data_IF_234836273251
#
_entry.id   IF_234836273251
#
_cell.length_a   1.000
_cell.length_b   1.000
_cell.length_c   1.000
_cell.angle_alpha   90.00
_cell.angle_beta   90.00
_cell.angle_gamma   90.00
#
_symmetry.space_group_name_H-M   'P 1'
#
loop_
_entity.id
_entity.type
_entity.pdbx_description
1 polymer ?
#
# COMPACT_ATOMS: atom_id res chain seq x y z
N UNK A 1 -21.92 28.75 27.65
CA UNK A 1 -20.88 27.98 26.66
C UNK A 1 -20.20 26.95 27.33
N UNK A 2 -19.45 26.03 27.91
CA UNK A 2 -19.00 25.15 28.19
C UNK A 2 -17.10 25.17 26.82
N UNK A 3 -16.23 25.25 27.72
CA UNK A 3 -14.93 25.46 27.15
C UNK A 3 -14.95 23.65 26.61
N UNK A 4 -15.02 23.26 25.74
CA UNK A 4 -14.85 21.85 25.41
C UNK A 4 -13.32 21.96 25.86
N UNK A 5 -13.02 21.28 26.67
CA UNK A 5 -11.60 20.88 27.06
C UNK A 5 -11.12 20.21 25.88
N UNK A 6 -10.46 21.24 25.14
CA UNK A 6 -9.37 20.19 23.84
C UNK A 6 -8.17 18.85 24.67
N UNK A 7 -9.05 17.50 23.69
CA UNK A 7 -8.74 16.23 24.54
C UNK A 7 -7.42 16.21 24.13
N UNK A 8 -6.24 15.88 25.01
CA UNK A 8 -4.32 15.94 24.88
C UNK A 8 -4.07 14.31 24.49
N UNK A 9 -3.36 14.37 23.81
CA UNK A 9 -2.70 12.85 23.96
C UNK A 9 -1.84 12.53 25.12
N UNK A 10 -2.47 11.30 25.73
CA UNK A 10 -1.48 10.79 26.63
C UNK A 10 0.09 10.17 26.65
N UNK A 11 0.77 9.93 27.48
CA UNK A 11 1.96 9.28 27.52
C UNK A 11 1.56 7.78 26.86
N UNK A 12 0.72 7.04 27.17
CA UNK A 12 -0.19 5.93 27.10
C UNK A 12 -0.43 5.74 25.38
N UNK A 13 -0.90 6.97 25.18
CA UNK A 13 -1.10 6.67 23.72
C UNK A 13 -0.09 6.84 22.77
N UNK A 14 0.77 7.92 23.46
CA UNK A 14 1.88 8.27 22.78
C UNK A 14 2.65 7.12 22.62
N UNK A 15 2.95 5.78 23.46
CA UNK A 15 3.50 4.75 23.12
C UNK A 15 2.20 3.75 22.37
N UNK A 16 1.34 4.01 22.66
CA UNK A 16 0.30 2.86 21.69
C UNK A 16 0.63 3.20 20.15
N UNK A 17 0.85 4.49 19.93
CA UNK A 17 1.02 5.43 18.45
C UNK A 17 2.41 4.94 18.14
N UNK A 18 3.52 5.24 18.85
CA UNK A 18 4.79 4.46 17.86
C UNK A 18 4.69 3.13 18.40
N UNK A 19 4.58 2.15 18.98
CA UNK A 19 4.43 0.59 19.19
C UNK A 19 3.30 0.18 17.63
N UNK A 20 2.32 0.85 17.54
CA UNK A 20 1.97 0.55 16.02
C UNK A 20 1.88 1.00 15.19
N UNK A 21 2.95 2.30 14.48
CA UNK A 21 4.05 2.83 13.71
C UNK A 21 4.77 2.03 13.47
N UNK A 22 5.94 1.22 14.25
CA UNK A 22 6.70 0.44 14.39
C UNK A 22 6.44 -1.20 14.22
N UNK A 23 5.24 -1.25 14.26
CA UNK A 23 4.61 -2.67 13.61
C UNK A 23 4.55 -2.69 12.27
N UNK A 24 3.92 -1.22 11.90
CA UNK A 24 3.47 -1.30 10.16
C UNK A 24 4.41 -1.27 9.84
N UNK A 25 6.31 -0.64 10.33
CA UNK A 25 7.22 -0.87 9.51
C UNK A 25 7.25 -2.46 9.32
N UNK A 26 7.04 -2.82 10.40
CA UNK A 26 7.28 -4.33 10.49
C UNK A 26 6.81 -5.45 9.25
N UNK A 27 5.88 -4.65 8.61
CA UNK A 27 5.14 -5.47 8.04
C UNK A 27 5.55 -4.82 6.50
N UNK A 28 6.46 -3.94 6.42
CA UNK A 28 7.69 -4.27 5.55
C UNK A 28 8.30 -5.02 5.09
N UNK A 29 8.20 -6.70 6.12
CA UNK A 29 9.14 -7.24 5.17
C UNK A 29 8.08 -8.14 4.60
N UNK A 30 7.27 -7.98 4.64
CA UNK A 30 5.87 -8.39 3.01
C UNK A 30 6.63 -7.44 1.81
N UNK A 31 6.91 -6.37 1.96
CA UNK A 31 7.38 -5.74 0.43
C UNK A 31 8.50 -5.62 0.07
N UNK A 32 9.44 -6.05 0.54
CA UNK A 32 10.88 -6.81 0.74
C UNK A 32 11.37 -6.61 -0.48
N UNK A 33 10.48 -7.77 -1.39
CA UNK A 33 10.70 -8.29 -2.80
C UNK A 33 10.19 -6.98 -3.63
N UNK A 34 9.23 -6.16 -3.39
CA UNK A 34 9.03 -5.06 -4.09
C UNK A 34 9.72 -3.71 -4.06
N UNK A 35 10.03 -3.78 -2.33
CA UNK A 35 10.78 -2.14 -2.57
C UNK A 35 12.00 -1.94 -2.35
N UNK A 36 12.86 -3.85 -2.86
CA UNK A 36 14.02 -3.65 -2.40
C UNK A 36 14.40 -4.92 -3.45
N UNK A 37 13.67 -4.63 -4.92
CA UNK A 37 13.90 -5.94 -5.50
C UNK A 37 15.38 -6.21 -6.23
N UNK A 38 15.88 -5.52 -6.55
CA UNK A 38 17.59 -6.19 -6.84
C UNK A 38 18.23 -6.60 -5.86
N UNK A 39 18.52 -6.18 -4.74
CA UNK A 39 19.27 -6.83 -3.67
C UNK A 39 18.54 -8.00 -3.29
N UNK A 40 17.38 -8.40 -3.31
CA UNK A 40 16.82 -9.61 -3.09
C UNK A 40 16.71 -10.37 -3.99
N UNK A 41 16.64 -10.28 -5.22
CA UNK A 41 16.63 -10.92 -6.85
C UNK A 41 18.46 -11.35 -6.65
N UNK A 42 19.06 -10.75 -6.15
CA UNK A 42 20.59 -10.96 -6.16
C UNK A 42 20.99 -11.93 -5.30
N UNK A 43 20.57 -11.58 -4.12
CA UNK A 43 20.81 -12.12 -2.73
C UNK A 43 20.57 -13.77 -2.50
N UNK A 44 19.29 -14.02 -3.22
CA UNK A 44 18.87 -15.60 -3.63
C UNK A 44 19.08 -15.70 -5.09
N UNK A 45 19.49 -15.30 -5.73
CA UNK A 45 20.53 -15.67 -7.05
C UNK A 45 18.84 -16.34 -7.96
N UNK A 46 18.01 -15.00 -7.98
CA UNK A 46 16.59 -15.50 -8.97
C UNK A 46 16.40 -14.65 -9.95
N UNK A 47 15.90 -15.10 -10.92
CA UNK A 47 15.53 -14.72 -12.51
C UNK A 47 14.42 -13.61 -12.53
N UNK A 48 13.93 -12.60 -12.89
CA UNK A 48 12.78 -11.94 -12.86
C UNK A 48 11.82 -12.61 -13.05
N UNK A 49 11.59 -13.97 -13.79
CA UNK A 49 10.89 -14.63 -13.95
C UNK A 49 10.31 -15.57 -12.69
N UNK A 50 11.02 -15.87 -11.58
CA UNK A 50 10.63 -15.83 -10.84
C UNK A 50 10.61 -15.25 -9.69
N UNK A 51 10.88 -13.48 -9.73
CA UNK A 51 10.60 -12.80 -8.89
C UNK A 51 9.46 -12.51 -9.40
N UNK A 52 8.73 -11.76 -10.46
CA UNK A 52 7.45 -12.14 -10.49
C UNK A 52 6.35 -12.76 -10.46
N UNK A 53 7.21 -14.18 -10.42
CA UNK A 53 5.51 -15.73 -10.03
C UNK A 53 5.76 -15.67 -8.65
N UNK A 54 6.47 -15.28 -7.83
CA UNK A 54 6.47 -14.82 -6.01
C UNK A 54 5.66 -14.22 -5.77
N UNK A 55 5.76 -12.40 -6.75
CA UNK A 55 5.38 -11.26 -6.67
C UNK A 55 3.33 -11.71 -6.87
N UNK A 56 3.18 -12.61 -8.02
CA UNK A 56 1.70 -12.88 -8.30
C UNK A 56 1.29 -13.92 -7.07
N UNK A 57 2.06 -15.11 -6.66
CA UNK A 57 1.42 -15.74 -5.61
C UNK A 57 1.30 -14.95 -4.44
N UNK A 58 2.18 -14.48 -4.30
CA UNK A 58 1.82 -13.41 -2.57
C UNK A 58 0.73 -12.54 -2.86
N UNK A 59 0.57 -11.63 -4.23
CA UNK A 59 -0.88 -11.13 -4.63
C UNK A 59 -2.44 -11.94 -4.28
N UNK A 60 -1.98 -13.24 -4.69
CA UNK A 60 -3.69 -14.11 -4.79
C UNK A 60 -3.69 -14.32 -3.22
N UNK A 61 -2.09 -14.74 -2.29
CA UNK A 61 -2.91 -14.53 -1.26
C UNK A 61 -3.14 -13.54 -0.30
N UNK A 62 -2.63 -12.10 -0.79
CA UNK A 62 -3.55 -11.13 -0.01
C UNK A 62 -4.72 -10.64 -0.39
N UNK A 63 -5.21 -11.03 -1.86
CA UNK A 63 -6.84 -10.74 -2.29
C UNK A 63 -7.44 -11.53 -1.42
N UNK A 64 -7.08 -12.62 -0.78
CA UNK A 64 -7.69 -13.78 0.02
C UNK A 64 -7.68 -12.83 1.44
N UNK A 65 -6.66 -12.28 1.80
CA UNK A 65 -6.58 -11.60 2.88
C UNK A 65 -7.53 -10.58 3.39
N UNK A 66 -7.51 -10.05 2.34
CA UNK A 66 -8.48 -9.13 2.51
C UNK A 66 -10.44 -9.42 2.34
N UNK A 67 -10.41 -10.62 1.92
CA UNK A 67 -11.83 -11.28 2.02
C UNK A 67 -11.86 -11.31 3.36
N UNK A 68 -11.46 -12.48 3.86
CA UNK A 68 -11.17 -12.96 5.45
C UNK A 68 -10.96 -12.29 6.88
N UNK A 69 -10.03 -11.03 6.12
CA UNK A 69 -9.37 -10.52 7.17
C UNK A 69 -10.29 -9.45 7.72
N UNK A 70 -11.33 -9.09 7.28
CA UNK A 70 -12.40 -8.29 7.82
C UNK A 70 -13.09 -8.98 8.35
N UNK A 71 -13.47 -10.43 8.38
CA UNK A 71 -14.51 -11.23 8.80
C UNK A 71 -13.83 -11.64 10.36
N UNK A 72 -12.86 -11.92 10.25
CA UNK A 72 -11.90 -12.70 11.30
C UNK A 72 -11.60 -11.28 12.26
N UNK A 73 -11.11 -10.06 12.35
CA UNK A 73 -10.93 -9.20 13.15
C UNK A 73 -12.48 -9.09 13.78
N UNK A 74 -13.68 -9.14 12.81
CA UNK A 74 -14.94 -9.38 13.95
C UNK A 74 -15.07 -9.90 14.81
N UNK A 75 -14.52 -11.25 14.57
CA UNK A 75 -14.66 -12.86 15.07
C UNK A 75 -13.78 -12.33 16.91
N UNK A 76 -12.67 -12.78 16.23
CA UNK A 76 -11.69 -12.81 17.24
C UNK A 76 -10.32 -11.72 17.95
N UNK A 77 -10.31 -11.31 19.32
CA UNK A 77 -9.98 -10.20 19.31
C UNK A 77 -8.83 -9.89 18.72
N UNK A 78 -8.31 -8.37 18.77
CA UNK A 78 -7.49 -7.64 17.94
C UNK A 78 -6.33 -8.75 18.58
N UNK A 79 -6.29 -8.41 19.91
CA UNK A 79 -4.69 -9.02 20.41
C UNK A 79 -4.19 -10.32 19.90
N UNK A 80 -4.68 -11.11 20.03
CA UNK A 80 -4.78 -12.58 19.65
C UNK A 80 -4.45 -12.58 18.21
N UNK A 81 -5.09 -12.23 17.02
CA UNK A 81 -4.77 -11.91 15.60
C UNK A 81 -3.48 -11.20 15.97
N UNK A 82 -3.08 -10.05 16.20
CA UNK A 82 -1.51 -9.51 16.11
C UNK A 82 -0.62 -9.87 17.09
N UNK A 83 -1.27 -10.63 18.00
CA UNK A 83 0.08 -11.33 18.21
C UNK A 83 0.59 -12.87 17.44
N UNK A 84 -0.32 -13.31 16.88
CA UNK A 84 0.28 -14.17 15.91
C UNK A 84 0.43 -13.38 14.38
N UNK A 85 0.28 -12.78 14.01
CA UNK A 85 1.00 -11.76 12.76
C UNK A 85 1.91 -11.73 12.72
N UNK A 86 2.58 -10.53 14.98
CA UNK A 86 3.83 -10.10 14.54
C UNK A 86 4.88 -11.59 15.32
N UNK A 87 4.19 -12.55 15.65
CA UNK A 87 4.87 -13.61 15.96
C UNK A 87 5.45 -14.49 14.58
N UNK A 88 4.80 -14.73 13.30
CA UNK A 88 4.63 -14.65 12.55
C UNK A 88 5.77 -14.06 11.05
N UNK A 89 5.66 -12.92 11.49
CA UNK A 89 6.55 -12.03 11.06
C UNK A 89 7.93 -12.18 11.20
N UNK A 90 8.29 -12.22 12.69
CA UNK A 90 9.18 -12.38 13.35
C UNK A 90 9.89 -13.53 12.54
N UNK A 91 9.52 -14.85 13.01
CA UNK A 91 10.20 -15.97 12.38
C UNK A 91 10.31 -16.08 10.88
N UNK A 92 9.48 -15.60 10.09
CA UNK A 92 9.73 -15.40 8.76
C UNK A 92 10.72 -14.74 8.44
N UNK A 93 10.56 -13.56 9.00
CA UNK A 93 12.11 -12.40 8.75
C UNK A 93 13.05 -13.22 9.00
N UNK A 94 13.20 -13.89 10.32
CA UNK A 94 14.66 -15.05 10.27
C UNK A 94 14.80 -15.91 9.66
N UNK A 95 14.11 -16.51 8.96
CA UNK A 95 13.94 -17.29 7.52
C UNK A 95 14.46 -16.61 6.68
N UNK A 96 14.18 -15.62 6.24
CA UNK A 96 14.46 -14.97 4.98
C UNK A 96 16.09 -14.42 5.07
N UNK A 97 16.49 -13.94 6.34
CA UNK A 97 17.90 -13.61 6.78
C UNK A 97 18.43 -14.76 6.07
N UNK A 98 17.98 -15.85 6.14
CA UNK A 98 19.26 -17.07 5.22
C UNK A 98 19.61 -16.90 3.82
N UNK A 99 18.47 -16.38 2.98
CA UNK A 99 18.94 -15.76 1.90
C UNK A 99 17.94 -17.56 1.17
N UNK A 100 16.71 -18.03 1.52
CA UNK A 100 16.45 -19.31 1.63
C UNK A 100 15.94 -19.77 0.02
N UNK A 101 16.32 -19.01 -1.03
CA UNK A 101 15.85 -19.34 -2.72
C UNK A 101 14.16 -19.16 -2.95
N UNK A 102 14.32 -19.72 -4.13
CA UNK A 102 13.40 -19.65 -5.10
C UNK A 102 11.42 -20.21 -3.97
N UNK A 103 11.27 -21.32 -4.01
CA UNK A 103 10.72 -22.29 -3.00
C UNK A 103 10.11 -21.67 -1.43
N UNK A 104 11.06 -21.81 -0.89
CA UNK A 104 10.79 -21.01 0.52
C UNK A 104 10.48 -20.09 0.83
N UNK A 105 10.82 -18.46 -0.46
CA UNK A 105 10.83 -17.36 -0.12
C UNK A 105 9.11 -17.26 -0.94
N UNK A 106 8.19 -17.86 -1.93
CA UNK A 106 7.23 -17.94 -2.21
C UNK A 106 6.76 -18.25 -1.03
N UNK A 107 6.96 -19.40 -0.21
CA UNK A 107 6.05 -20.16 1.08
C UNK A 107 6.03 -18.58 1.94
N UNK A 108 7.10 -18.29 2.20
CA UNK A 108 7.20 -17.23 3.51
C UNK A 108 6.27 -16.22 3.06
N UNK A 109 6.24 -15.58 1.45
CA UNK A 109 5.55 -14.25 1.29
C UNK A 109 4.28 -14.75 1.08
N UNK A 110 3.59 -15.66 1.17
CA UNK A 110 2.08 -15.77 1.45
C UNK A 110 2.12 -16.11 2.32
N UNK A 111 2.94 -16.30 3.64
CA UNK A 111 2.48 -16.24 4.88
C UNK A 111 1.80 -15.03 5.55
N UNK A 112 3.09 -14.33 5.15
CA UNK A 112 2.61 -12.80 5.04
C UNK A 112 1.86 -12.16 4.62
N UNK A 113 1.42 -12.44 3.72
CA UNK A 113 0.32 -11.92 2.30
C UNK A 113 -1.00 -12.39 3.10
N UNK A 114 -1.02 -13.54 3.70
CA UNK A 114 -2.23 -14.32 4.55
C UNK A 114 -2.77 -13.89 5.81
N UNK A 115 -1.77 -12.93 6.75
CA UNK A 115 -1.53 -12.90 7.91
C UNK A 115 -2.40 -11.40 8.19
N UNK A 116 -3.57 -11.01 8.55
CA UNK A 116 -4.20 -9.47 8.40
C UNK A 116 -3.42 -8.99 9.82
N UNK A 117 -3.09 -7.77 9.47
CA UNK A 117 -2.61 -6.82 10.61
C UNK A 117 -3.13 -5.52 10.53
N UNK A 118 -3.52 -5.26 9.62
CA UNK A 118 -4.08 -3.56 9.23
C UNK A 118 -5.40 -3.26 10.12
N UNK A 119 -6.34 -3.90 10.10
CA UNK A 119 -7.67 -3.98 10.55
C UNK A 119 -7.43 -3.91 11.94
N UNK A 120 -6.75 -5.50 12.92
CA UNK A 120 -6.85 -5.63 14.13
C UNK A 120 -5.88 -4.59 14.56
N UNK A 121 -5.06 -3.79 13.92
CA UNK A 121 -4.06 -3.03 14.38
C UNK A 121 -4.63 -1.57 14.81
N UNK A 122 -5.82 -1.23 13.89
CA UNK A 122 -6.43 0.11 13.63
C UNK A 122 -7.42 -0.30 14.61
N UNK A 123 -8.20 -1.18 14.85
CA UNK A 123 -9.34 -1.52 15.83
C UNK A 123 -8.37 -1.34 17.14
N UNK A 124 -7.46 -1.70 17.31
CA UNK A 124 -6.78 -1.70 18.76
C UNK A 124 -6.62 -0.62 19.47
N UNK A 125 -6.11 0.44 18.36
CA UNK A 125 -5.79 1.84 18.54
C UNK A 125 -6.81 2.45 19.17
N UNK A 126 -8.30 2.18 18.17
CA UNK A 126 -9.44 2.80 18.54
C UNK A 126 -9.91 2.62 19.80
N UNK A 127 -9.17 1.80 20.24
CA UNK A 127 -9.59 1.14 22.22
C UNK A 127 -8.85 2.08 23.01
N UNK A 128 -8.12 2.59 22.49
CA UNK A 128 -6.96 3.51 23.26
C UNK A 128 -6.87 4.78 23.02
N UNK A 129 -7.65 5.67 22.22
CA UNK A 129 -7.80 6.85 21.51
C UNK A 129 -8.83 6.64 21.81
N UNK A 130 -9.72 8.38 22.30
CA UNK A 130 -10.75 9.04 22.12
C UNK A 130 -10.64 9.70 20.41
N UNK A 131 -12.15 9.38 20.19
CA UNK A 131 -12.79 9.77 18.03
C UNK A 131 -11.74 11.00 18.42
N UNK A 132 -12.08 11.94 18.77
CA UNK A 132 -11.71 13.47 18.61
C UNK A 132 -10.20 13.50 18.49
N UNK A 133 -9.52 12.57 18.56
CA UNK A 133 -7.96 12.65 18.38
C UNK A 133 -7.34 11.35 17.27
N UNK A 134 -8.33 11.09 16.62
CA UNK A 134 -8.04 10.42 15.67
C UNK A 134 -7.28 10.30 14.30
N UNK A 135 -7.43 11.19 13.65
CA UNK A 135 -6.94 12.03 12.67
C UNK A 135 -5.54 12.11 13.26
N UNK A 136 -5.31 12.61 14.47
CA UNK A 136 -4.03 13.00 14.81
C UNK A 136 -3.32 11.69 15.52
N UNK A 137 -3.64 10.78 15.93
CA UNK A 137 -3.07 9.57 16.02
C UNK A 137 -2.70 8.38 15.17
N UNK A 138 -3.54 8.72 13.78
CA UNK A 138 -3.48 8.41 12.65
C UNK A 138 -2.61 8.58 11.93
N UNK A 139 -2.18 10.00 11.66
CA UNK A 139 -1.13 10.90 11.04
C UNK A 139 0.37 10.69 11.95
N UNK A 140 0.41 10.48 13.03
CA UNK A 140 1.52 9.70 13.76
C UNK A 140 2.07 8.61 13.52
N UNK A 141 0.93 7.79 13.68
CA UNK A 141 1.43 6.35 12.99
C UNK A 141 2.42 6.01 11.93
N UNK A 142 1.47 7.22 10.86
CA UNK A 142 2.29 6.89 9.56
C UNK A 142 3.81 7.60 9.77
N UNK A 143 3.42 8.69 10.37
CA UNK A 143 5.08 9.32 10.49
C UNK A 143 5.85 8.23 11.21
N UNK A 144 5.69 7.45 11.75
CA UNK A 144 6.54 6.96 12.44
C UNK A 144 6.78 5.89 11.62
N UNK A 145 6.23 4.77 11.38
CA UNK A 145 6.01 4.38 10.42
C UNK A 145 7.36 5.01 8.92
N UNK A 146 7.07 5.57 8.53
CA UNK A 146 7.90 6.83 7.10
C UNK A 146 9.29 6.85 8.17
N UNK A 147 9.00 7.23 9.54
CA UNK A 147 10.98 7.41 10.49
C UNK A 147 11.25 6.37 10.46
N UNK A 148 10.73 4.77 10.87
CA UNK A 148 11.37 3.84 10.85
C UNK A 148 11.54 2.52 9.66
N UNK A 149 11.09 3.25 8.99
CA UNK A 149 11.23 2.51 7.53
C UNK A 149 12.31 3.27 6.79
N UNK A 150 12.75 4.66 6.95
CA UNK A 150 13.85 5.19 6.62
C UNK A 150 15.15 4.92 7.39
N UNK A 151 15.09 4.44 8.68
CA UNK A 151 16.03 3.74 9.51
C UNK A 151 16.35 2.20 8.64
N UNK A 152 15.61 1.56 8.28
CA UNK A 152 15.60 0.04 7.71
C UNK A 152 16.37 0.42 6.04
N UNK A 153 15.84 1.00 5.68
CA UNK A 153 16.31 1.73 3.68
C UNK A 153 17.55 2.68 4.13
N UNK A 154 17.74 3.35 4.58
CA UNK A 154 19.54 3.25 4.85
C UNK A 154 20.49 2.82 5.56
N UNK A 155 19.92 1.56 6.69
CA UNK A 155 21.14 0.72 7.03
C UNK A 155 21.11 -0.50 6.00
N UNK A 156 20.03 -0.38 5.00
CA UNK A 156 19.79 -1.16 3.79
C UNK A 156 21.34 -0.88 2.68
N UNK A 157 20.81 0.10 2.75
CA UNK A 157 21.76 0.95 1.84
C UNK A 157 23.04 1.20 1.99
N UNK A 158 23.45 1.09 3.36
CA UNK A 158 25.12 1.09 4.21
C UNK A 158 25.51 -0.53 3.83
N UNK A 159 24.63 -1.10 4.25
CA UNK A 159 24.94 -2.67 4.33
C UNK A 159 25.03 -3.06 2.45
N UNK A 160 24.52 -2.89 1.52
CA UNK A 160 24.84 -3.07 0.27
C UNK A 160 25.91 -2.25 -0.36
N UNK A 161 26.11 -1.27 -0.04
CA UNK A 161 27.55 -0.41 -0.56
C UNK A 161 28.98 -1.30 0.06
N UNK A 162 28.73 -1.44 1.19
CA UNK A 162 29.75 -2.03 2.42
C UNK A 162 29.88 -3.37 1.70
N UNK A 163 28.94 -4.30 2.04
CA UNK A 163 29.10 -5.97 1.80
C UNK A 163 28.26 -6.46 0.91
N UNK A 164 27.56 -6.22 0.40
CA UNK A 164 26.92 -6.40 -1.01
C UNK A 164 25.39 -6.93 -0.72
N UNK A 165 24.36 -7.75 -1.64
CA UNK A 165 23.43 -7.78 -1.76
C UNK A 165 22.59 -9.30 -0.30
N UNK A 166 23.30 -10.05 -0.56
CA UNK A 166 23.36 -11.21 0.29
C UNK A 166 23.67 -10.63 1.98
N UNK A 167 24.68 -9.50 2.89
CA UNK A 167 24.19 -9.30 3.82
C UNK A 167 23.22 -8.31 4.11
N UNK A 168 22.91 -7.39 3.16
CA UNK A 168 22.00 -6.00 3.32
C UNK A 168 20.76 -7.02 3.47
N UNK A 169 20.27 -8.01 2.20
CA UNK A 169 18.97 -8.91 2.91
C UNK A 169 19.28 -9.34 4.47
N UNK A 170 20.31 -10.08 4.63
CA UNK A 170 20.32 -10.26 6.38
C UNK A 170 20.07 -9.34 7.41
N UNK A 171 20.63 -7.90 6.95
CA UNK A 171 20.52 -6.77 8.10
C UNK A 171 19.36 -6.22 8.19
N UNK A 172 18.48 -6.07 6.63
CA UNK A 172 17.25 -5.72 6.46
C UNK A 172 16.05 -6.67 7.42
N UNK A 173 16.20 -8.08 7.27
CA UNK A 173 15.72 -9.26 7.56
C UNK A 173 15.92 -8.91 8.89
N UNK A 174 16.88 -9.06 9.65
CA UNK A 174 16.85 -8.89 11.05
C UNK A 174 16.37 -7.84 11.81
N UNK A 175 16.04 -6.70 11.24
CA UNK A 175 15.95 -5.35 12.23
C UNK A 175 14.25 -5.58 11.67
N UNK A 176 13.50 -6.03 10.83
CA UNK A 176 12.43 -6.10 10.55
C UNK A 176 11.80 -7.50 11.77
N UNK A 177 12.59 -8.30 11.98
CA UNK A 177 12.23 -9.61 12.66
C UNK A 177 12.38 -8.49 14.03
N UNK A 178 13.47 -7.70 14.87
CA UNK A 178 13.13 -7.11 15.85
C UNK A 178 12.50 -6.18 16.26
N UNK A 179 11.73 -5.51 15.20
CA UNK A 179 10.64 -4.46 15.08
C UNK A 179 9.48 -5.56 15.47
N UNK A 180 9.44 -6.23 14.79
CA UNK A 180 8.35 -7.22 15.04
C UNK A 180 8.21 -7.76 16.53
N UNK A 181 9.27 -8.55 16.74
CA UNK A 181 9.52 -8.89 18.59
C UNK A 181 9.22 -7.85 19.60
N UNK A 182 10.08 -6.47 19.50
CA UNK A 182 9.17 -5.10 20.29
C UNK A 182 7.96 -4.74 20.09
N UNK A 183 7.21 -5.02 19.25
CA UNK A 183 6.21 -4.44 18.51
C UNK A 183 4.80 -5.42 19.45
N UNK A 184 5.42 -6.85 18.94
CA UNK A 184 4.77 -7.81 19.59
C UNK A 184 3.85 -7.94 21.37
N UNK A 185 5.73 -7.23 21.85
CA UNK A 185 5.96 -7.09 23.31
C UNK A 185 5.02 -5.95 23.56
N UNK A 186 4.96 -4.97 22.86
CA UNK A 186 4.09 -3.73 23.13
C UNK A 186 2.70 -3.74 22.70
N UNK A 187 2.18 -4.49 21.95
CA UNK A 187 1.11 -4.59 21.74
C UNK A 187 0.27 -5.65 22.97
N UNK A 188 1.03 -6.83 24.03
CA UNK A 188 0.52 -6.96 24.80
C UNK A 188 0.32 -6.13 26.36
N UNK A 189 1.12 -4.72 26.22
CA UNK A 189 0.64 -4.25 27.29
C UNK A 189 0.20 -3.19 27.10
N UNK A 190 -0.07 -2.76 25.48
CA UNK A 190 -1.62 -1.54 24.92
C UNK A 190 -2.69 -2.57 25.49
N UNK A 191 -2.98 -4.11 25.13
CA UNK A 191 -3.58 -4.59 25.34
C UNK A 191 -4.73 -4.68 26.64
N UNK A 192 -2.80 -4.85 27.45
CA UNK A 192 -3.64 -4.78 29.19
C UNK A 192 -4.36 -3.73 29.42
N UNK A 193 -3.83 -2.82 28.85
CA UNK A 193 -4.66 -1.18 29.51
C UNK A 193 -5.53 -0.20 28.63
N UNK A 194 -5.74 -1.59 27.18
CA UNK A 194 -7.14 -1.38 26.65
C UNK A 194 -8.71 -1.06 27.37
N UNK A 195 -8.78 -0.23 27.50
CA UNK A 195 -10.43 -0.44 27.76
C UNK A 195 -11.02 -1.74 27.31
N UNK A 196 -11.87 -2.66 28.48
CA UNK A 196 -12.82 -3.29 27.74
C UNK A 196 -13.86 -3.04 26.65
N UNK A 197 -13.66 -3.13 25.34
CA UNK A 197 -14.35 -2.88 24.46
C UNK A 197 -16.07 -2.88 25.34
N UNK A 198 -16.70 -1.91 25.16
CA UNK A 198 -18.27 -0.94 25.57
C UNK A 198 -18.10 -1.50 24.33
N UNK A 199 -19.12 -2.90 24.52
CA UNK A 199 -19.65 -3.14 22.87
C UNK A 199 -19.94 -1.78 21.99
N UNK A 200 -19.55 -2.10 20.92
CA UNK A 200 -19.95 -1.11 20.10
C UNK A 200 -21.44 -0.60 20.00
N UNK A 201 -22.12 0.37 20.55
CA UNK A 201 -23.12 0.92 20.80
C UNK A 201 -23.93 0.12 19.54
N UNK A 202 -25.33 -0.64 19.79
CA UNK A 202 -25.34 -1.62 19.00
C UNK A 202 -25.76 -1.38 17.90
N UNK A 203 -24.32 -1.42 16.61
CA UNK A 203 -24.58 -1.23 15.29
C UNK A 203 -25.75 -2.15 14.81
N UNK A 204 -26.39 -1.13 14.30
CA UNK A 204 -27.94 -1.73 14.16
C UNK A 204 -27.55 -2.85 13.07
N UNK A 205 -28.14 -3.90 12.83
CA UNK A 205 -27.76 -4.76 11.58
C UNK A 205 -27.13 -4.55 10.34
N UNK A 206 -27.72 -3.18 10.00
CA UNK A 206 -27.50 -2.80 8.92
C UNK A 206 -26.23 -2.38 8.64
N UNK A 207 -25.26 -2.26 9.67
CA UNK A 207 -24.19 -1.87 9.73
C UNK A 207 -22.81 -2.54 9.51
N UNK A 208 -23.71 -4.29 9.82
CA UNK A 208 -22.80 -5.16 9.70
C UNK A 208 -22.06 -5.85 8.50
N UNK A 209 -20.87 -5.55 7.95
CA UNK A 209 -20.90 -7.13 6.99
C UNK A 209 -21.23 -7.47 6.33
N UNK A 210 -22.44 -7.48 5.26
CA UNK A 210 -23.20 -8.45 5.17
C UNK A 210 -22.74 -8.39 3.34
N UNK A 211 -22.75 -9.80 2.85
CA UNK A 211 -22.37 -9.94 1.33
C UNK A 211 -23.59 -9.45 0.30
N UNK A 212 -25.44 -8.98 1.58
CA UNK A 212 -26.27 -8.77 0.58
C UNK A 212 -26.21 -7.25 0.09
N UNK A 213 -25.58 -6.38 1.06
CA UNK A 213 -24.80 -5.17 0.83
C UNK A 213 -23.68 -4.86 -0.18
N UNK A 214 -23.17 -5.63 -0.01
CA UNK A 214 -21.45 -5.90 -1.25
C UNK A 214 -22.64 -6.01 -2.64
N UNK A 215 -23.17 -6.87 -2.35
CA UNK A 215 -24.67 -6.95 -3.71
C UNK A 215 -24.55 -5.74 -4.51
N UNK A 216 -25.23 -4.83 -3.07
CA UNK A 216 -25.31 -3.57 -3.77
C UNK A 216 -25.04 -2.79 -3.92
N UNK A 217 -23.54 -2.97 -3.69
CA UNK A 217 -22.64 -1.77 -4.28
C UNK A 217 -22.18 -2.35 -5.99
N UNK A 218 -22.04 -3.82 -5.78
CA UNK A 218 -21.20 -4.03 -7.18
C UNK A 218 -22.53 -3.47 -8.24
N UNK A 219 -23.36 -3.08 -8.03
CA UNK A 219 -24.57 -2.73 -8.96
C UNK A 219 -24.58 -1.53 -9.09
N UNK A 220 -23.19 -0.79 -8.59
CA UNK A 220 -23.49 0.50 -9.21
C UNK A 220 -22.71 1.05 -9.91
N UNK A 221 -22.52 1.85 -10.89
CA UNK A 221 -21.72 2.13 -12.02
C UNK A 221 -20.79 3.25 -11.36
N UNK A 222 -21.71 4.35 -10.78
CA UNK A 222 -20.74 4.91 -10.05
C UNK A 222 -19.17 4.65 -8.85
N UNK A 223 -19.80 3.58 -8.62
CA UNK A 223 -18.68 2.54 -7.17
C UNK A 223 -17.52 1.72 -8.30
N UNK A 224 -17.86 1.49 -9.15
CA UNK A 224 -17.22 0.97 -10.37
C UNK A 224 -16.10 1.93 -10.94
N UNK A 225 -16.73 2.72 -11.35
CA UNK A 225 -15.78 4.17 -11.99
C UNK A 225 -14.78 4.62 -10.80
N UNK A 226 -14.91 4.81 -9.76
CA UNK A 226 -14.13 4.60 -8.54
C UNK A 226 -13.04 3.36 -8.59
N UNK A 227 -13.54 2.76 -8.43
CA UNK A 227 -12.32 1.39 -7.90
C UNK A 227 -12.16 0.99 -9.24
N UNK A 228 -12.32 0.48 -10.23
CA UNK A 228 -11.36 0.84 -11.86
C UNK A 228 -10.36 2.05 -11.89
N UNK A 229 -10.84 2.98 -11.62
CA UNK A 229 -10.29 4.66 -11.66
C UNK A 229 -9.01 4.09 -11.16
N UNK A 230 -9.35 4.02 -9.90
CA UNK A 230 -8.44 3.18 -8.94
C UNK A 230 -7.62 2.12 -8.82
N UNK A 231 -8.00 1.94 -9.08
CA UNK A 231 -7.27 0.27 -9.95
C UNK A 231 -5.88 0.85 -11.01
N UNK A 232 -6.73 1.45 -12.22
CA UNK A 232 -5.75 1.78 -13.11
C UNK A 232 -4.51 3.09 -12.51
N UNK A 233 -4.68 3.38 -12.05
CA UNK A 233 -3.78 4.14 -11.33
C UNK A 233 -2.63 3.62 -10.42
N UNK A 234 -3.31 2.65 -9.89
CA UNK A 234 -2.53 1.99 -8.95
C UNK A 234 -1.66 0.28 -9.34
N UNK A 235 -1.67 0.76 -10.77
CA UNK A 235 -1.21 -0.82 -11.42
C UNK A 235 0.66 -0.01 -11.98
N UNK A 236 0.46 1.45 -11.50
CA UNK A 236 1.92 1.86 -11.94
C UNK A 236 2.91 1.41 -11.29
N UNK A 237 2.18 0.35 -9.81
CA UNK A 237 3.27 -0.27 -8.81
C UNK A 237 4.09 -1.27 -9.70
N UNK A 238 3.37 -1.84 -10.72
CA UNK A 238 4.17 -2.54 -11.31
C UNK A 238 5.29 -2.23 -12.11
N UNK A 239 5.08 -1.27 -12.96
CA UNK A 239 6.20 -0.66 -13.16
C UNK A 239 7.11 -0.08 -12.94
N UNK A 240 6.85 1.02 -11.47
CA UNK A 240 7.97 1.03 -10.14
C UNK A 240 8.50 0.26 -9.91
N UNK A 241 8.26 -1.40 -9.51
CA UNK A 241 8.95 -2.60 -9.31
C UNK A 241 9.86 -2.63 -10.27
N UNK A 242 9.44 -2.85 -11.52
CA UNK A 242 10.90 -3.17 -12.51
C UNK A 242 11.49 -2.05 -12.90
N UNK A 243 11.18 -0.73 -12.95
CA UNK A 243 12.09 0.09 -12.70
C UNK A 243 13.72 0.08 -12.20
N UNK A 244 13.57 -0.65 -10.80
CA UNK A 244 14.79 -0.42 -10.06
C UNK A 244 15.96 -1.41 -10.87
N UNK A 245 15.33 -2.34 -10.96
CA UNK A 245 16.50 -3.68 -12.10
C UNK A 245 16.83 -2.53 -13.17
N UNK A 246 15.58 -2.23 -13.72
CA UNK A 246 16.10 -1.49 -15.36
C UNK A 246 16.89 -0.44 -15.18
N UNK A 247 17.02 0.86 -13.79
CA UNK A 247 18.07 1.44 -13.18
C UNK A 247 19.31 0.91 -13.28
N UNK A 248 19.52 -0.17 -12.87
CA UNK A 248 20.69 -0.99 -12.91
C UNK A 248 21.56 -0.97 -14.22
N UNK A 249 20.36 -2.02 -15.10
CA UNK A 249 21.38 -3.03 -15.84
C UNK A 249 21.32 -2.05 -17.32
N UNK A 250 20.32 -0.87 -17.53
CA UNK A 250 20.39 0.06 -18.71
C UNK A 250 21.27 1.40 -18.40
N UNK A 251 20.83 2.13 -17.35
CA UNK A 251 21.69 2.96 -16.96
C UNK A 251 23.00 3.32 -15.57
N UNK A 252 23.35 1.75 -15.57
CA UNK A 252 24.66 1.67 -14.77
C UNK A 252 24.86 1.98 -13.31
N UNK A 253 23.43 2.38 -13.05
CA UNK A 253 23.46 2.66 -11.27
C UNK A 253 23.84 1.96 -10.21
N UNK A 254 24.84 2.19 -9.55
CA UNK A 254 25.13 0.85 -8.86
C UNK A 254 23.94 0.27 -7.63
N UNK A 255 24.14 -0.62 -6.76
CA UNK A 255 22.83 -1.16 -6.27
C UNK A 255 22.40 0.04 -4.98
N UNK A 256 23.41 0.30 -4.13
CA UNK A 256 23.19 1.20 -3.29
C UNK A 256 22.71 2.76 -3.71
N UNK A 257 23.10 3.10 -4.87
CA UNK A 257 22.16 4.39 -5.83
C UNK A 257 20.69 3.82 -6.01
N UNK A 258 20.68 2.74 -6.10
CA UNK A 258 18.74 2.20 -6.61
C UNK A 258 18.31 1.97 -5.46
N UNK A 259 18.84 1.76 -4.19
CA UNK A 259 18.87 1.34 -2.89
C UNK A 259 17.93 2.07 -1.98
N UNK A 260 19.25 3.40 -2.28
CA UNK A 260 18.89 4.80 -1.42
C UNK A 260 17.20 5.61 -2.28
N UNK A 261 17.70 5.45 -3.64
CA UNK A 261 16.52 5.82 -4.25
C UNK A 261 15.25 5.00 -3.74
N UNK A 262 15.18 4.29 -3.74
CA UNK A 262 14.12 2.79 -3.43
C UNK A 262 13.45 3.32 -2.11
N UNK A 263 14.67 3.74 -1.09
CA UNK A 263 14.35 4.19 0.27
C UNK A 263 13.58 5.60 -0.02
N UNK A 264 13.85 6.32 -0.46
CA UNK A 264 13.24 8.00 -0.33
C UNK A 264 12.17 7.57 -1.22
N UNK A 265 11.61 6.78 -2.41
CA UNK A 265 10.31 6.64 -2.90
C UNK A 265 9.36 6.36 -2.21
N UNK A 266 10.08 5.25 -0.77
CA UNK A 266 9.11 4.34 -0.16
C UNK A 266 8.44 5.23 1.40
N UNK A 267 9.64 6.11 1.81
CA UNK A 267 9.65 6.75 3.02
C UNK A 267 9.38 8.29 2.97
N UNK A 268 10.43 9.17 1.86
CA UNK A 268 10.14 10.37 1.94
C UNK A 268 9.17 10.49 1.27
N UNK A 269 8.75 10.06 -0.24
CA UNK A 269 7.84 10.19 -0.44
C UNK A 269 6.64 10.16 -0.44
N UNK A 270 5.91 9.02 0.71
CA UNK A 270 5.09 9.00 1.04
C UNK A 270 4.87 9.28 2.45
N UNK A 271 5.79 10.16 3.22
CA UNK A 271 5.50 11.60 3.94
C UNK A 271 4.85 12.34 3.09
N UNK A 272 5.22 13.15 2.36
CA UNK A 272 5.66 14.40 1.70
C UNK A 272 4.17 14.82 0.95
N UNK A 273 4.13 13.43 -0.37
CA UNK A 273 3.37 13.58 -1.13
C UNK A 273 1.81 13.23 -0.77
N UNK A 274 1.28 13.28 0.59
CA UNK A 274 -0.36 12.55 1.00
C UNK A 274 -0.72 13.93 1.30
N UNK A 275 0.64 14.81 1.54
CA UNK A 275 -0.39 16.24 2.69
C UNK A 275 -0.47 17.10 1.30
N UNK A 276 0.54 17.18 0.41
CA UNK A 276 0.45 17.97 -0.61
C UNK A 276 -0.87 17.21 -1.48
N UNK A 277 -1.36 16.03 -1.54
CA UNK A 277 -2.51 15.47 -1.97
C UNK A 277 -3.79 15.97 -1.49
N UNK A 278 -3.75 16.26 -0.24
CA UNK A 278 -5.20 16.06 0.51
C UNK A 278 -5.21 17.73 0.25
N UNK A 279 -4.11 18.20 0.52
CA UNK A 279 -4.46 20.09 0.56
C UNK A 279 -4.70 20.02 -0.84
N UNK A 280 -4.37 19.53 -1.96
CA UNK A 280 -4.39 20.10 -3.36
C UNK A 280 -6.17 19.93 -3.58
N UNK A 281 -6.60 18.39 -2.71
CA UNK A 281 -7.77 18.20 -2.96
C UNK A 281 -8.71 18.62 -2.62
N UNK A 282 -8.45 19.03 -1.05
CA UNK A 282 -9.33 20.23 -0.54
C UNK A 282 -9.80 21.94 -1.53
N UNK A 283 -8.93 22.17 -2.18
CA UNK A 283 -8.79 23.17 -3.01
C UNK A 283 -9.91 23.42 -4.06
N UNK A 284 -9.38 22.40 -4.79
CA UNK A 284 -9.98 21.78 -6.27
C UNK A 284 -11.12 20.54 -6.75
N UNK A 285 -10.97 20.17 -5.76
CA UNK A 285 -12.02 18.27 -5.47
C UNK A 285 -11.20 17.33 -5.97
N UNK A 286 -11.60 16.34 -5.37
CA UNK A 286 -11.00 14.82 -5.43
C UNK A 286 -10.88 13.96 -6.73
N UNK A 287 -11.31 14.69 -7.55
CA UNK A 287 -11.53 14.26 -9.01
C UNK A 287 -10.61 14.94 -10.08
N UNK A 288 -10.70 15.98 -9.92
CA UNK A 288 -9.69 17.41 -10.76
C UNK A 288 -8.19 17.23 -10.28
N UNK A 289 -8.06 17.13 -8.72
CA UNK A 289 -6.84 16.39 -8.16
C UNK A 289 -6.32 15.26 -8.57
N UNK A 290 -7.11 13.96 -8.97
CA UNK A 290 -6.80 12.52 -9.58
C UNK A 290 -5.93 13.24 -10.99
N UNK A 291 -6.76 14.03 -11.59
CA UNK A 291 -6.03 14.38 -12.72
C UNK A 291 -4.26 14.73 -12.87
N UNK A 292 -4.14 15.58 -11.97
CA UNK A 292 -2.83 15.77 -11.61
C UNK A 292 -1.64 14.37 -11.64
N UNK A 293 -2.39 13.58 -10.58
CA UNK A 293 -1.10 12.06 -10.49
C UNK A 293 -1.71 11.26 -11.97
N UNK A 294 -2.53 11.40 -12.33
CA UNK A 294 -2.66 10.65 -13.40
C UNK A 294 -1.43 10.95 -14.46
N UNK A 295 -1.64 12.40 -14.81
CA UNK A 295 -0.57 13.23 -15.32
C UNK A 295 1.25 12.89 -14.78
N UNK A 296 1.24 12.58 -13.76
CA UNK A 296 2.28 12.70 -13.41
C UNK A 296 3.10 11.10 -13.27
N UNK A 297 1.82 10.12 -13.68
CA UNK A 297 2.26 8.60 -14.20
C UNK A 297 2.48 9.08 -15.74
N UNK A 298 1.24 9.58 -16.22
CA UNK A 298 1.67 9.49 -17.77
C UNK A 298 2.95 10.21 -18.31
N UNK A 299 3.17 10.78 -17.53
CA UNK A 299 4.60 12.01 -17.86
C UNK A 299 5.82 11.21 -17.98
N UNK A 300 6.13 10.25 -16.53
CA UNK A 300 6.98 9.17 -15.89
C UNK A 300 7.24 7.89 -16.93
N UNK A 301 5.92 7.39 -17.53
CA UNK A 301 6.04 6.66 -18.55
C UNK A 301 6.56 6.87 -19.64
N UNK A 302 6.24 8.39 -20.16
CA UNK A 302 6.52 8.73 -21.95
C UNK A 302 8.04 9.49 -21.47
N UNK A 303 8.68 9.98 -20.40
CA UNK A 303 9.90 10.26 -20.25
C UNK A 303 10.88 8.59 -20.22
N UNK A 304 10.38 7.80 -19.62
CA UNK A 304 11.41 6.23 -19.59
C UNK A 304 11.30 5.46 -21.06
N UNK A 305 10.09 5.75 -21.91
CA UNK A 305 9.78 4.98 -23.54
C UNK A 305 10.67 5.84 -24.19
N UNK A 306 10.88 7.74 -23.89
CA UNK A 306 11.37 8.29 -25.06
C UNK A 306 13.03 8.50 -25.07
N UNK A 307 13.19 8.62 -23.71
CA UNK A 307 14.85 8.60 -23.18
C UNK A 307 15.59 7.38 -24.17
N UNK A 308 16.93 8.05 -24.52
CA UNK A 308 18.05 6.47 -24.63
C UNK A 308 18.30 5.61 -23.04
N UNK A 309 18.69 4.48 -23.12
CA UNK A 309 18.85 3.82 -22.41
C UNK A 309 20.15 3.66 -22.05
N UNK A 310 20.76 4.41 -21.82
CA UNK A 310 21.97 4.39 -21.30
C UNK A 310 22.68 5.18 -20.29
N UNK A 311 23.64 5.15 -19.57
CA UNK A 311 24.14 5.82 -18.49
C UNK A 311 24.08 7.46 -18.65
N UNK A 312 24.42 7.55 -19.84
CA UNK A 312 24.25 9.68 -19.52
C UNK A 312 23.15 9.81 -19.00
N UNK A 313 22.00 9.25 -19.42
CA UNK A 313 20.26 9.85 -19.39
C UNK A 313 19.70 9.18 -17.94
N UNK A 314 21.24 9.02 -17.19
CA UNK A 314 20.21 8.57 -15.94
C UNK A 314 19.42 9.25 -14.95
N UNK A 315 19.91 10.55 -14.71
CA UNK A 315 18.78 11.80 -14.11
C UNK A 315 17.74 11.82 -14.25
N UNK A 316 17.33 11.74 -15.99
CA UNK A 316 15.81 11.53 -16.34
C UNK A 316 14.65 10.16 -16.40
N UNK A 317 16.05 9.40 -16.34
CA UNK A 317 15.31 7.74 -15.52
C UNK A 317 14.76 8.05 -13.81
N UNK A 318 15.82 8.59 -13.38
CA UNK A 318 15.62 9.00 -11.58
C UNK A 318 14.39 10.01 -11.75
N UNK A 319 14.40 10.72 -12.80
CA UNK A 319 13.18 11.94 -12.33
C UNK A 319 11.68 11.06 -12.34
N UNK A 320 11.54 9.92 -13.64
CA UNK A 320 10.66 9.08 -13.93
C UNK A 320 10.49 8.50 -13.06
N UNK A 321 11.11 7.88 -12.17
CA UNK A 321 10.95 6.81 -11.04
C UNK A 321 10.10 7.83 -10.29
N UNK A 322 10.87 8.83 -9.64
CA UNK A 322 10.35 9.71 -8.97
C UNK A 322 9.22 10.34 -9.01
N UNK A 323 8.68 10.60 -10.53
CA UNK A 323 7.18 11.03 -11.35
C UNK A 323 6.09 10.01 -10.48
N UNK A 324 6.80 8.49 -10.84
CA UNK A 324 5.45 7.63 -11.05
C UNK A 324 5.73 7.51 -9.56
N UNK A 325 6.21 7.52 -8.43
CA UNK A 325 6.40 6.91 -6.92
C UNK A 325 5.39 7.85 -6.85
N UNK A 326 5.72 9.58 -6.77
CA UNK A 326 4.64 10.79 -6.72
C UNK A 326 3.18 10.46 -6.83
N UNK A 327 2.83 9.90 -8.31
CA UNK A 327 1.95 9.56 -8.89
C UNK A 327 1.07 8.97 -7.40
N UNK A 328 1.67 7.80 -7.44
CA UNK A 328 1.01 6.38 -6.67
C UNK A 328 0.97 7.19 -5.19
N UNK A 329 1.69 7.59 -4.87
CA UNK A 329 1.61 8.20 -3.12
C UNK A 329 0.46 9.16 -3.17
N UNK A 330 0.42 10.20 -4.06
CA UNK A 330 -0.91 11.54 -4.29
C UNK A 330 -1.85 10.55 -4.24
N UNK A 331 -1.99 9.53 -5.26
CA UNK A 331 -3.08 8.91 -5.27
C UNK A 331 -3.91 8.19 -3.95
N UNK A 332 -3.15 7.91 -3.60
CA UNK A 332 -3.50 7.26 -1.97
C UNK A 332 -4.37 7.88 -0.82
N UNK A 333 -4.37 9.16 -0.77
CA UNK A 333 -5.55 9.68 0.24
C UNK A 333 -6.94 10.39 -0.48
N UNK A 334 -6.80 9.85 -1.77
CA UNK A 334 -8.00 10.61 -3.00
C UNK A 334 -8.80 9.28 -2.62
N UNK A 335 -8.51 8.06 -2.73
CA UNK A 335 -9.66 6.92 -2.95
C UNK A 335 -10.48 6.86 -2.00
N UNK A 336 -10.49 7.12 -0.74
CA UNK A 336 -11.26 7.33 0.47
C UNK A 336 -12.27 8.65 -0.25
N UNK A 337 -11.35 9.49 -0.49
CA UNK A 337 -12.29 11.07 -0.24
C UNK A 337 -13.12 11.05 -2.07
N UNK A 338 -12.61 10.41 -2.73
CA UNK A 338 -13.09 9.84 -3.93
C UNK A 338 -15.05 9.10 -3.70
N UNK A 339 -14.45 7.99 -2.55
CA UNK A 339 -15.95 6.95 -2.44
C UNK A 339 -16.66 8.15 -1.43
N UNK A 340 -16.12 8.88 -0.90
CA UNK A 340 -17.29 10.26 -0.22
C UNK A 340 -17.92 10.84 -1.01
N UNK A 341 -17.21 10.75 -2.20
CA UNK A 341 -17.40 12.13 -3.60
C UNK A 341 -18.67 11.76 -4.33
N UNK A 342 -18.86 10.30 -4.57
CA UNK A 342 -19.83 9.72 -5.51
C UNK A 342 -20.42 9.17 -4.19
N UNK A 343 -20.76 10.10 -3.13
CA UNK A 343 -22.48 9.32 -1.90
C UNK A 343 -22.14 7.92 -1.37
N UNK A 344 -21.04 7.64 -1.55
CA UNK A 344 -20.98 5.91 -0.97
C UNK A 344 -21.65 5.92 0.64
N UNK A 345 -22.71 5.30 0.85
CA UNK A 345 -23.36 5.72 2.30
C UNK A 345 -22.58 5.09 3.65
N UNK A 346 -22.65 5.97 4.63
CA UNK A 346 -21.22 5.43 5.33
C UNK A 346 -21.44 4.18 5.86
N UNK A 347 -23.01 3.24 6.14
CA UNK A 347 -23.16 2.22 6.81
C UNK A 347 -22.28 1.16 5.44
N UNK A 348 -22.25 1.64 4.26
CA UNK A 348 -21.74 0.62 2.95
C UNK A 348 -20.17 1.46 3.20
N UNK A 349 -19.65 1.93 3.58
CA UNK A 349 -18.00 2.78 3.31
C UNK A 349 -17.09 1.78 3.37
N UNK A 350 -16.85 1.01 4.66
CA UNK A 350 -16.09 0.23 4.93
C UNK A 350 -16.34 -0.91 4.35
N UNK A 351 -17.31 -1.48 3.77
CA UNK A 351 -17.60 -2.36 2.80
C UNK A 351 -17.12 -2.26 0.91
N UNK A 352 -17.34 -1.06 0.65
CA UNK A 352 -16.73 -0.60 -0.74
C UNK A 352 -15.22 -0.27 0.09
N UNK A 353 -14.69 -0.30 0.81
CA UNK A 353 -13.00 0.38 0.68
C UNK A 353 -12.63 -1.05 0.55
N UNK A 354 -13.29 -1.90 1.24
CA UNK A 354 -12.55 -3.38 0.97
C UNK A 354 -12.44 -4.30 0.06
N UNK A 355 -13.80 -3.73 -0.94
CA UNK A 355 -14.13 -4.10 -2.09
C UNK A 355 -13.16 -3.59 -3.26
N UNK A 356 -12.95 -2.61 -2.95
CA UNK A 356 -11.61 -1.53 -3.47
C UNK A 356 -10.61 -2.15 -3.40
N UNK A 357 -10.12 -2.29 -2.38
CA UNK A 357 -8.80 -2.62 -2.23
C UNK A 357 -8.66 -4.21 -2.81
N UNK A 358 -9.80 -5.03 -2.59
CA UNK A 358 -9.83 -6.29 -3.86
C UNK A 358 -9.31 -6.18 -4.83
N UNK A 359 -10.27 -5.43 -5.85
CA UNK A 359 -9.97 -5.06 -7.08
C UNK A 359 -9.19 -4.38 -7.41
N UNK A 360 -8.55 -3.72 -6.99
CA UNK A 360 -7.53 -3.01 -6.98
C UNK A 360 -6.19 -3.83 -6.70
N UNK A 361 -6.20 -5.36 -6.23
CA UNK A 361 -4.91 -5.84 -5.99
C UNK A 361 -4.87 -7.35 -7.18
N UNK A 362 -6.16 -7.21 -7.15
CA UNK A 362 -6.15 -8.55 -8.59
C UNK A 362 -5.60 -8.34 -9.87
N UNK A 363 -5.08 -6.95 -10.99
CA UNK A 363 -4.11 -7.42 -11.24
C UNK A 363 -2.52 -7.69 -11.61
N UNK A 364 -2.48 -7.54 -9.75
CA UNK A 364 -0.96 -7.88 -9.14
C UNK A 364 -0.96 -9.51 -9.31
N UNK A 365 -2.29 -10.13 -9.49
CA UNK A 365 -2.09 -11.50 -9.22
C UNK A 365 -1.10 -12.49 -10.33
N UNK A 366 -1.43 -12.04 -11.44
CA UNK A 366 -1.05 -12.21 -13.02
C UNK A 366 0.48 -10.99 -13.27
N UNK A 367 0.01 -10.06 -13.00
CA UNK A 367 0.68 -9.08 -14.30
C UNK A 367 2.05 -8.96 -13.76
N UNK A 368 3.16 -9.05 -12.51
CA UNK A 368 4.68 -9.38 -11.85
C UNK A 368 4.49 -10.73 -12.78
N UNK A 369 4.09 -11.53 -12.61
CA UNK A 369 4.22 -12.67 -13.17
C UNK A 369 4.92 -12.45 -15.07
N UNK A 370 3.92 -11.85 -15.20
CA UNK A 370 3.74 -11.57 -16.47
C UNK A 370 4.66 -10.90 -16.85
N UNK A 371 5.30 -9.75 -16.71
CA UNK A 371 6.03 -8.81 -16.40
C UNK A 371 7.60 -9.28 -16.57
N UNK A 372 7.44 -9.85 -15.20
CA UNK A 372 8.58 -10.90 -14.78
C UNK A 372 9.46 -11.80 -16.25
N UNK A 373 8.68 -12.63 -16.53
CA UNK A 373 8.27 -13.77 -17.94
C UNK A 373 8.99 -12.24 -19.25
N UNK A 374 8.46 -11.64 -19.30
CA UNK A 374 8.73 -10.89 -20.38
C UNK A 374 10.26 -10.42 -21.00
N UNK A 375 10.26 -9.94 -19.27
CA UNK A 375 12.16 -8.98 -19.28
C UNK A 375 13.21 -10.52 -19.13
N UNK A 376 12.88 -11.58 -18.77
CA UNK A 376 13.87 -12.86 -19.00
C UNK A 376 13.48 -13.22 -20.41
N UNK A 377 12.33 -12.84 -20.97
CA UNK A 377 12.66 -13.29 -22.75
C UNK A 377 13.03 -13.00 -23.61
N UNK A 378 12.65 -10.96 -23.27
CA UNK A 378 12.88 -10.01 -24.17
C UNK A 378 13.61 -9.46 -23.51
N UNK A 379 13.91 -9.11 -22.40
CA UNK A 379 15.01 -7.79 -22.15
C UNK A 379 14.87 -6.55 -22.29
N UNK A 380 15.41 -6.07 -22.91
CA UNK A 380 15.12 -4.79 -22.67
C UNK A 380 13.74 -4.69 -23.22
N UNK A 381 13.48 -4.94 -24.25
CA UNK A 381 12.33 -4.79 -25.09
C UNK A 381 10.64 -5.28 -24.20
N UNK A 382 11.63 -6.52 -23.40
CA UNK A 382 10.23 -6.64 -21.89
C UNK A 382 10.07 -5.80 -21.30
N UNK A 383 10.82 -4.77 -20.82
CA UNK A 383 10.72 -3.86 -19.70
C UNK A 383 9.64 -3.02 -20.77
N UNK A 384 9.94 -2.20 -22.23
CA UNK A 384 8.59 -1.85 -22.72
C UNK A 384 7.74 -2.27 -22.92
N UNK A 385 7.71 -3.60 -23.27
CA UNK A 385 5.82 -4.11 -23.07
C UNK A 385 5.47 -3.17 -21.64
N UNK A 386 6.01 -3.65 -20.70
CA UNK A 386 5.59 -3.21 -18.95
C UNK A 386 5.01 -1.50 -19.11
N UNK A 387 6.24 -0.52 -19.71
CA UNK A 387 5.86 0.80 -20.06
C UNK A 387 4.98 1.24 -21.19
N UNK A 388 4.38 0.23 -22.24
CA UNK A 388 3.01 0.70 -23.29
C UNK A 388 2.48 0.05 -22.85
N UNK A 389 2.06 -1.23 -21.79
CA UNK A 389 0.83 -1.23 -21.47
C UNK A 389 0.45 -0.82 -20.31
N UNK A 390 1.61 0.13 -19.95
CA UNK A 390 1.45 1.00 -18.45
C UNK A 390 0.11 2.18 -19.04
N UNK A 391 0.57 2.37 -20.45
CA UNK A 391 -0.06 3.88 -20.85
C UNK A 391 -1.74 3.79 -21.44
N UNK A 392 -1.50 2.47 -21.66
CA UNK A 392 -3.04 1.58 -21.93
C UNK A 392 -4.04 1.57 -20.76
N UNK A 393 -3.30 1.19 -19.68
CA UNK A 393 -3.97 1.18 -17.93
C UNK A 393 -4.08 2.77 -17.80
N UNK A 394 -3.20 3.79 -17.90
CA UNK A 394 -3.28 4.98 -17.44
C UNK A 394 -4.23 5.96 -17.77
N UNK A 395 -4.10 5.62 -19.34
CA UNK A 395 -5.18 6.03 -20.33
C UNK A 395 -7.08 5.56 -19.86
N UNK A 396 -6.99 4.41 -19.91
CA UNK A 396 -8.36 3.67 -18.63
C UNK A 396 -8.68 4.40 -17.75
N UNK A 397 -7.54 4.69 -16.82
CA UNK A 397 -8.17 5.22 -15.39
C UNK A 397 -8.36 6.62 -16.14
N UNK A 398 -8.07 7.54 -16.60
CA UNK A 398 -8.33 9.09 -17.28
C UNK A 398 -9.47 8.89 -17.46
N UNK A 399 -9.71 8.17 -18.47
CA UNK A 399 -11.67 7.33 -18.99
C UNK A 399 -12.21 7.50 -17.97
N UNK A 400 -11.71 6.38 -16.84
CA UNK A 400 -12.88 6.71 -15.48
C UNK A 400 -13.30 7.52 -15.18
N UNK A 401 -11.64 8.69 -14.87
CA UNK A 401 -12.11 9.70 -14.11
C UNK A 401 -12.49 10.71 -14.84
N UNK A 402 -12.63 11.52 -16.44
CA UNK A 402 -13.35 11.72 -16.86
C UNK A 402 -15.18 11.31 -16.86
N UNK A 403 -15.30 10.41 -17.11
CA UNK A 403 -16.92 9.45 -17.04
C UNK A 403 -17.45 10.20 -15.65
N UNK A 404 -16.50 9.98 -14.76
CA UNK A 404 -17.40 10.29 -13.56
C UNK A 404 -17.21 11.71 -12.97
N UNK A 405 -16.20 12.50 -13.35
CA UNK A 405 -16.50 14.16 -13.61
C UNK A 405 -17.55 14.75 -14.46
N UNK A 406 -17.66 13.76 -15.58
CA UNK A 406 -19.30 14.47 -15.85
C UNK A 406 -20.15 14.16 -15.42
N UNK A 407 -20.39 12.83 -14.79
CA UNK A 407 -21.37 12.32 -14.16
C UNK A 407 -21.91 13.03 -12.95
N UNK A 408 -20.68 13.74 -12.39
CA UNK A 408 -20.83 14.45 -11.18
C UNK A 408 -21.62 15.90 -11.57
N UNK A 409 -21.49 16.51 -12.55
CA UNK A 409 -21.56 17.68 -13.11
C UNK A 409 -22.98 17.51 -13.90
N UNK A 410 -23.25 16.40 -13.86
CA UNK A 410 -24.71 16.02 -14.44
C UNK A 410 -25.84 15.60 -13.15
N UNK A 411 -25.31 15.83 -11.70
CA UNK A 411 -26.10 16.02 -10.35
C UNK A 411 -26.32 14.01 -10.87
N UNK A 412 -25.37 13.60 -11.36
CA UNK A 412 -25.57 11.58 -11.06
C UNK A 412 -23.99 11.20 -10.37
N UNK A 413 -23.47 12.29 -9.26
CA UNK A 413 -22.61 11.99 -8.39
C UNK A 413 -23.16 10.63 -7.21
N UNK A 414 -24.23 10.37 -6.77
CA UNK A 414 -24.92 9.89 -5.91
C UNK A 414 -25.24 8.02 -6.84
N UNK A 415 -24.91 7.29 -6.13
CA UNK A 415 -25.03 5.70 -6.25
C UNK A 415 -26.62 5.95 -7.28
N UNK A 416 -26.67 5.32 -8.06
CA UNK A 416 -28.10 5.56 -8.58
C UNK A 416 -29.64 4.61 -7.94
N UNK A 417 -28.65 3.60 -7.56
CA UNK A 417 -29.40 2.56 -6.86
C UNK A 417 -30.00 3.12 -5.58
N UNK A 418 -29.02 3.72 -4.75
CA UNK A 418 -30.04 4.05 -3.74
C UNK A 418 -30.35 5.47 -3.83
N UNK A 419 -30.25 6.39 -4.48
CA UNK A 419 -30.97 7.10 -4.94
C UNK A 419 -32.44 7.17 -5.51
N UNK A 420 -32.52 6.16 -6.24
CA UNK A 420 -34.40 5.28 -6.53
C UNK A 420 -34.89 5.20 -5.65
N UNK A 421 -33.95 4.37 -4.71
CA UNK A 421 -34.85 3.86 -3.30
C UNK A 421 -34.47 4.64 -2.23
N UNK A 422 -34.64 6.27 -2.31
CA UNK A 422 -35.29 7.23 -1.08
C UNK A 422 -34.22 6.91 0.12
N UNK A 423 -33.16 6.38 -0.02
CA UNK A 423 -32.21 5.80 0.91
C UNK A 423 -31.02 6.91 0.63
N UNK A 424 -31.66 8.36 0.89
CA UNK A 424 -30.58 9.23 1.20
C UNK A 424 -29.98 9.62 2.52
N UNK A 425 -28.67 9.39 2.09
CA UNK A 425 -27.12 9.74 2.92
C UNK A 425 -27.75 10.94 4.03
#
# INVERSE_FOLDING_TARGET
MSETKKAKMTTFMWFAVFICGLGSTATGAQSIIKNFYVIYKEANMLTDGQMGTILSIMSIAQVLSYFYGGIISDIIKPKTILTFALASYCVSSIILASNPGYVASIVIFCLFALTPFWAPMVKLLATTTPPELSGKVYGWLDSFSGLTGLFVGLATTWAVASFGSVFSVRVMCIMYAVMSGITLIGIQIIAKQAKPETAPAEESEDEKFSFKNMLKLVKDPAQWLVWLGITFGYTGYIGLTYMSPMLVEFFGMSQASVTLLDTVRNNVLTFIIPIFSGWYADKIGAVKSYYLWLGFYMASILIILFIPWTPAYYLFAVASVLLLASSLKGRSPLSNTLLTTVRTPMMLFSTSVAFESMVMTIPDTFAYSMAGNAIEKYGMTGYKYIFIVSIALVLAGLVCNIILDRRMKAGKDSTWYFAQKGEQA
#
